data_IF_513076210840
#
_entry.id   IF_513076210840
#
_cell.length_a   1.000
_cell.length_b   1.000
_cell.length_c   1.000
_cell.angle_alpha   90.00
_cell.angle_beta   90.00
_cell.angle_gamma   90.00
#
_symmetry.space_group_name_H-M   'P 1'
#
loop_
_entity.id
_entity.type
_entity.pdbx_description
1 polymer ?
#
# COMPACT_ATOMS: atom_id res chain seq x y z
N UNK A 1 151.85 131.81 88.89
CA UNK A 1 151.13 132.03 87.85
C UNK A 1 151.38 130.68 86.97
N UNK A 2 150.07 129.84 86.50
CA UNK A 2 150.10 128.47 86.21
C UNK A 2 149.76 127.93 84.84
N UNK A 3 149.16 129.44 84.11
CA UNK A 3 148.65 129.51 82.43
C UNK A 3 149.17 129.04 82.12
N UNK A 4 150.20 129.05 81.63
CA UNK A 4 151.12 128.29 80.43
C UNK A 4 151.04 126.96 80.43
N UNK A 5 151.12 126.16 81.27
CA UNK A 5 151.55 124.60 81.72
C UNK A 5 149.64 123.90 81.07
N UNK A 6 149.00 124.79 81.18
CA UNK A 6 147.45 124.00 81.02
C UNK A 6 147.58 124.13 79.81
N UNK A 7 147.69 125.23 78.95
CA UNK A 7 147.48 125.56 77.49
C UNK A 7 148.37 124.88 76.64
N UNK A 8 149.58 124.48 77.06
CA UNK A 8 150.36 123.78 76.26
C UNK A 8 149.85 122.63 76.22
N UNK A 9 149.72 121.59 77.41
CA UNK A 9 149.01 120.30 77.17
C UNK A 9 147.68 120.44 76.61
N UNK A 10 146.78 121.14 76.29
CA UNK A 10 145.42 121.38 75.59
C UNK A 10 145.61 121.15 74.47
N UNK A 11 147.34 122.39 73.80
CA UNK A 11 147.93 122.49 72.31
C UNK A 11 148.40 121.08 72.20
N UNK A 12 148.75 120.47 73.20
CA UNK A 12 149.69 119.06 72.82
C UNK A 12 148.36 117.98 72.77
N UNK A 13 147.22 118.05 72.94
CA UNK A 13 146.41 117.14 73.35
C UNK A 13 145.26 116.82 71.94
N UNK A 14 144.91 118.23 71.78
CA UNK A 14 144.31 119.15 70.51
C UNK A 14 145.12 118.41 68.86
N UNK A 15 146.82 119.21 69.26
CA UNK A 15 147.62 118.64 68.31
C UNK A 15 147.65 117.09 67.73
N UNK A 16 148.17 116.43 68.88
CA UNK A 16 147.56 114.59 68.83
C UNK A 16 146.58 114.28 68.40
N UNK A 17 145.21 114.45 68.42
CA UNK A 17 144.12 114.28 68.10
C UNK A 17 143.91 114.80 66.99
N UNK A 18 144.45 115.43 66.46
CA UNK A 18 143.98 116.11 65.00
C UNK A 18 145.16 115.08 64.09
N UNK A 19 146.28 114.76 64.59
CA UNK A 19 147.36 114.21 64.10
C UNK A 19 146.85 112.87 63.99
N UNK A 20 146.07 112.42 64.91
CA UNK A 20 145.75 111.42 65.01
C UNK A 20 144.48 110.88 64.03
N UNK A 21 143.61 112.00 63.83
CA UNK A 21 142.55 111.94 62.51
C UNK A 21 142.61 112.07 61.06
N UNK A 22 144.45 113.23 61.27
CA UNK A 22 144.54 113.79 59.72
C UNK A 22 146.04 113.02 59.43
N UNK A 23 145.59 111.92 58.25
CA UNK A 23 147.26 111.28 57.57
C UNK A 23 147.89 112.09 57.47
N UNK A 24 149.41 112.30 58.50
CA UNK A 24 150.17 113.13 58.04
C UNK A 24 151.41 112.84 57.40
N UNK A 25 151.80 111.63 57.30
CA UNK A 25 152.61 111.26 56.02
C UNK A 25 152.03 110.51 55.23
N UNK A 26 152.93 110.58 53.69
CA UNK A 26 152.95 110.03 52.33
C UNK A 26 152.42 108.72 52.43
N UNK A 27 153.08 107.70 53.27
CA UNK A 27 152.71 106.32 53.59
C UNK A 27 151.01 106.20 53.85
N UNK A 28 150.45 106.78 54.95
CA UNK A 28 149.47 106.87 55.52
C UNK A 28 148.44 107.00 54.38
N UNK A 29 148.28 108.48 53.72
CA UNK A 29 147.48 108.85 52.63
C UNK A 29 147.61 107.61 51.20
N UNK A 30 148.78 107.32 51.32
CA UNK A 30 148.79 105.50 50.10
C UNK A 30 148.16 104.49 50.80
N UNK A 31 147.91 104.21 52.42
CA UNK A 31 147.62 103.24 52.59
C UNK A 31 145.65 103.48 52.56
N UNK A 32 145.26 104.69 53.34
CA UNK A 32 143.81 104.87 52.94
C UNK A 32 143.55 104.96 51.24
N UNK A 33 144.16 105.34 50.52
CA UNK A 33 144.24 105.46 48.94
C UNK A 33 144.15 103.99 48.61
N UNK A 34 144.61 103.12 49.12
CA UNK A 34 144.56 101.50 48.79
C UNK A 34 144.04 100.62 49.18
N UNK A 35 142.55 100.86 50.65
CA UNK A 35 141.95 100.63 51.42
C UNK A 35 141.08 101.22 50.58
N UNK A 36 140.64 102.37 50.37
CA UNK A 36 139.19 103.04 49.33
C UNK A 36 139.70 102.29 48.55
N UNK A 37 140.44 101.87 47.51
CA UNK A 37 140.36 101.27 46.24
C UNK A 37 140.38 99.55 45.95
N UNK A 38 140.54 99.21 47.63
CA UNK A 38 140.36 98.04 47.71
C UNK A 38 138.81 97.87 48.06
N UNK A 39 138.23 98.72 48.84
CA UNK A 39 136.55 98.79 49.45
C UNK A 39 135.80 98.78 48.16
N UNK A 40 136.22 99.63 46.94
CA UNK A 40 135.34 99.74 45.75
C UNK A 40 135.67 98.59 45.19
N UNK A 41 136.87 98.23 44.72
CA UNK A 41 137.00 96.83 43.82
C UNK A 41 136.36 95.22 44.39
N UNK A 42 135.96 95.68 46.26
CA UNK A 42 135.76 94.47 46.89
C UNK A 42 134.24 94.55 46.72
N UNK A 43 133.36 95.70 46.68
CA UNK A 43 131.85 96.26 46.33
C UNK A 43 132.03 95.82 44.83
N UNK A 44 132.93 96.17 44.38
CA UNK A 44 132.41 96.42 42.84
C UNK A 44 132.29 94.81 42.41
N UNK A 45 133.42 93.96 42.56
CA UNK A 45 133.73 92.31 42.67
C UNK A 45 132.09 91.78 43.37
N UNK A 46 131.39 92.07 44.46
CA UNK A 46 130.72 92.05 45.29
C UNK A 46 128.98 92.09 44.14
N UNK A 47 129.10 93.10 43.84
CA UNK A 47 128.14 93.41 42.61
C UNK A 47 128.27 92.92 41.29
N UNK A 48 129.25 92.23 41.30
CA UNK A 48 129.13 91.63 39.49
C UNK A 48 128.84 89.96 39.78
N UNK A 49 129.54 89.76 41.21
CA UNK A 49 128.91 88.12 42.02
C UNK A 49 127.67 87.83 41.78
N UNK A 50 126.83 89.19 42.48
CA UNK A 50 125.45 89.13 42.52
C UNK A 50 124.72 89.52 41.19
N UNK A 51 125.33 90.14 40.25
CA UNK A 51 124.47 90.59 38.84
C UNK A 51 124.74 88.95 38.29
N UNK A 52 126.03 87.88 38.43
CA UNK A 52 125.89 86.95 37.69
C UNK A 52 125.05 85.50 38.23
N UNK A 53 125.34 85.97 39.67
CA UNK A 53 123.74 85.44 40.38
C UNK A 53 122.25 85.62 39.77
N UNK A 54 121.83 86.26 39.93
CA UNK A 54 120.69 86.74 39.29
C UNK A 54 120.83 86.16 37.54
N UNK A 55 121.70 86.36 37.01
CA UNK A 55 121.45 86.14 35.81
C UNK A 55 121.40 84.57 35.48
N UNK A 56 122.59 83.98 36.17
CA UNK A 56 121.78 82.23 36.05
C UNK A 56 120.39 81.77 36.74
N UNK A 57 119.98 82.69 37.78
CA UNK A 57 118.31 82.76 38.44
C UNK A 57 117.49 82.73 37.17
N UNK A 58 117.85 84.16 36.58
CA UNK A 58 116.76 84.39 35.62
C UNK A 58 117.26 83.52 34.33
N UNK A 59 117.98 82.65 34.19
CA UNK A 59 118.27 82.07 32.77
C UNK A 59 117.68 80.53 33.68
N UNK A 60 117.78 80.26 34.82
CA UNK A 60 116.62 79.09 35.12
C UNK A 60 115.42 79.36 34.83
N UNK A 61 114.84 80.34 35.21
CA UNK A 61 113.31 80.60 35.52
C UNK A 61 113.11 80.56 34.18
N UNK A 62 113.76 81.26 32.92
CA UNK A 62 113.44 81.27 31.53
C UNK A 62 113.09 79.51 30.95
N UNK A 63 114.43 79.11 31.14
CA UNK A 63 113.95 77.30 31.31
C UNK A 63 113.14 76.92 31.99
N UNK A 64 112.62 77.09 32.83
CA UNK A 64 111.51 76.35 33.67
C UNK A 64 109.96 77.09 33.10
N UNK A 65 109.86 78.53 32.67
CA UNK A 65 109.09 78.87 32.06
C UNK A 65 108.91 78.50 30.50
N UNK A 66 109.90 77.98 29.96
CA UNK A 66 109.75 77.03 28.40
C UNK A 66 109.13 75.85 28.83
N UNK A 67 109.36 74.94 29.79
CA UNK A 67 109.45 74.02 29.73
C UNK A 67 107.72 73.64 29.89
N UNK A 68 107.38 74.84 31.11
CA UNK A 68 105.50 74.88 31.81
C UNK A 68 104.79 75.28 30.55
N UNK A 69 105.42 76.22 29.24
CA UNK A 69 104.67 76.28 28.04
C UNK A 69 104.63 75.50 27.52
N UNK A 70 105.58 74.13 27.35
CA UNK A 70 105.63 73.02 26.46
C UNK A 70 104.41 72.16 26.74
N UNK A 71 104.97 71.82 28.23
CA UNK A 71 103.52 71.08 29.10
C UNK A 71 102.32 71.62 28.87
N UNK A 72 101.67 72.94 28.90
CA UNK A 72 100.37 73.56 29.27
C UNK A 72 99.60 73.32 27.27
N UNK A 73 101.48 73.55 26.21
CA UNK A 73 100.33 73.40 24.88
C UNK A 73 100.55 71.79 24.79
N UNK A 74 100.98 71.18 25.56
CA UNK A 74 100.49 69.40 25.21
C UNK A 74 99.19 69.32 25.70
N UNK A 75 98.77 69.92 27.06
CA UNK A 75 97.52 69.72 27.81
C UNK A 75 97.12 69.99 27.15
N UNK A 76 96.72 71.48 26.21
CA UNK A 76 96.02 72.15 25.97
C UNK A 76 95.18 71.36 24.44
N UNK A 77 96.38 70.94 23.57
CA UNK A 77 95.98 69.63 22.57
C UNK A 77 95.68 68.27 22.90
N UNK A 78 95.75 68.08 23.99
CA UNK A 78 94.94 66.88 24.45
C UNK A 78 93.50 66.88 24.60
N UNK A 79 93.22 67.97 25.70
CA UNK A 79 92.20 68.90 25.81
C UNK A 79 91.06 68.89 24.69
N UNK A 80 92.07 69.49 23.49
CA UNK A 80 91.26 70.21 22.48
C UNK A 80 90.58 68.37 21.46
N UNK A 81 91.25 67.38 21.58
CA UNK A 81 91.35 66.20 21.19
C UNK A 81 90.07 65.59 22.16
N UNK A 82 90.32 65.69 23.00
CA UNK A 82 89.17 65.17 24.52
C UNK A 82 87.63 65.81 23.59
N UNK A 83 87.65 67.34 23.52
CA UNK A 83 86.42 68.02 23.07
C UNK A 83 85.75 67.32 22.02
N UNK A 84 86.61 67.14 21.11
CA UNK A 84 86.56 66.78 19.72
C UNK A 84 85.63 65.15 20.13
N UNK A 85 86.11 64.50 20.75
CA UNK A 85 85.87 63.07 20.78
C UNK A 85 84.41 63.47 20.98
N UNK A 86 84.16 64.18 22.32
CA UNK A 86 83.20 64.46 22.82
C UNK A 86 81.63 65.01 22.08
N UNK A 87 82.02 66.15 21.13
CA UNK A 87 81.29 66.51 20.18
C UNK A 87 80.95 65.78 19.03
N UNK A 88 82.15 64.23 18.80
CA UNK A 88 81.66 62.98 17.71
C UNK A 88 80.53 61.84 18.48
N UNK A 89 81.01 61.62 20.03
CA UNK A 89 80.10 60.69 20.88
C UNK A 89 78.65 61.11 21.00
N UNK A 90 78.36 62.52 21.27
CA UNK A 90 77.51 63.55 21.52
C UNK A 90 76.49 63.34 20.17
N UNK A 91 77.23 63.88 18.95
CA UNK A 91 76.48 63.32 17.95
C UNK A 91 75.85 62.39 17.41
N UNK A 92 76.75 61.14 17.25
CA UNK A 92 76.72 59.75 17.57
C UNK A 92 75.68 59.43 18.33
N UNK A 93 75.76 59.81 19.96
CA UNK A 93 74.22 59.34 20.60
C UNK A 93 72.88 60.10 20.03
N UNK A 94 73.43 61.64 19.81
CA UNK A 94 72.13 62.01 19.29
C UNK A 94 71.06 61.24 17.70
N UNK A 95 72.19 60.66 16.61
CA UNK A 95 72.04 59.85 16.05
C UNK A 95 71.28 58.86 16.46
N UNK A 96 71.79 58.14 17.16
CA UNK A 96 71.33 56.74 17.77
C UNK A 96 70.05 57.07 18.38
N UNK A 97 69.81 57.86 19.59
CA UNK A 97 68.50 58.50 20.02
C UNK A 97 66.94 58.94 19.01
N UNK A 98 67.67 59.85 17.63
CA UNK A 98 66.86 59.98 16.76
C UNK A 98 66.63 58.45 15.80
N UNK A 99 67.35 57.29 15.51
CA UNK A 99 66.69 56.60 14.96
C UNK A 99 65.99 55.60 15.83
N UNK A 100 65.99 55.23 17.07
CA UNK A 100 65.04 54.69 18.21
C UNK A 100 63.84 55.21 18.23
N UNK A 101 63.87 56.39 18.28
CA UNK A 101 62.09 56.99 17.98
C UNK A 101 61.90 56.82 16.69
N UNK A 102 62.43 56.74 15.71
CA UNK A 102 61.85 56.22 14.25
C UNK A 102 61.82 54.82 14.43
N UNK A 103 62.44 54.26 14.88
CA UNK A 103 61.76 52.84 14.76
C UNK A 103 60.95 52.47 15.68
N UNK A 104 60.91 53.20 16.81
CA UNK A 104 59.76 53.33 18.23
C UNK A 104 58.32 53.50 17.57
N UNK A 105 58.19 54.43 16.75
CA UNK A 105 57.14 54.81 15.59
C UNK A 105 56.67 53.98 14.93
N UNK A 106 57.73 53.74 14.16
CA UNK A 106 57.39 52.49 12.98
C UNK A 106 56.51 51.42 13.44
N UNK A 107 57.55 51.04 15.42
CA UNK A 107 56.97 50.41 15.43
C UNK A 107 55.52 50.08 16.05
N UNK A 108 55.22 51.82 16.77
CA UNK A 108 53.49 51.85 17.27
C UNK A 108 52.57 51.54 16.30
N UNK A 109 52.98 52.18 14.80
CA UNK A 109 52.46 52.13 13.53
C UNK A 109 52.31 50.74 13.27
N UNK A 110 53.32 50.13 13.05
CA UNK A 110 52.88 48.53 12.67
C UNK A 110 51.64 47.56 13.98
N UNK A 111 52.16 47.92 14.80
CA UNK A 111 51.31 47.04 15.83
C UNK A 111 49.65 47.78 16.12
N UNK A 112 49.31 49.17 15.88
CA UNK A 112 48.51 49.54 15.60
C UNK A 112 47.63 48.84 13.86
N UNK A 113 48.36 48.90 13.17
CA UNK A 113 47.55 47.97 12.21
C UNK A 113 47.57 46.81 12.19
N UNK A 114 48.74 46.17 12.63
CA UNK A 114 48.67 44.37 13.32
C UNK A 114 47.12 44.31 14.34
N UNK A 115 46.56 45.09 15.03
CA UNK A 115 45.24 45.32 16.27
C UNK A 115 43.92 45.51 15.39
N UNK A 116 44.11 46.53 14.14
CA UNK A 116 43.40 46.65 13.19
C UNK A 116 42.85 45.44 12.82
N UNK A 117 43.97 44.90 11.89
CA UNK A 117 44.08 43.97 11.00
C UNK A 117 43.53 42.44 11.99
N UNK A 118 43.70 42.32 13.14
CA UNK A 118 43.08 40.88 13.91
C UNK A 118 41.44 41.66 14.70
N UNK A 119 41.50 42.87 14.82
CA UNK A 119 39.82 43.18 15.04
C UNK A 119 39.38 43.06 13.43
N UNK A 120 39.45 43.06 12.20
CA UNK A 120 38.90 42.98 11.13
C UNK A 120 38.70 41.25 10.82
N UNK A 121 39.98 40.56 11.29
CA UNK A 121 39.68 39.33 11.10
C UNK A 121 38.58 38.04 11.93
N UNK A 122 38.83 39.23 13.23
CA UNK A 122 37.69 38.27 14.40
C UNK A 122 35.91 38.55 13.69
N UNK A 123 36.44 40.07 12.96
CA UNK A 123 34.56 40.28 12.86
C UNK A 123 34.41 39.12 11.11
N UNK A 124 34.97 39.11 10.50
CA UNK A 124 34.57 38.10 9.63
C UNK A 124 34.63 36.99 9.95
N UNK A 125 35.66 36.52 10.69
CA UNK A 125 35.14 35.20 11.55
C UNK A 125 33.81 34.89 12.69
N UNK A 126 33.34 36.18 12.35
CA UNK A 126 32.16 35.95 12.99
C UNK A 126 31.19 36.05 12.39
N UNK A 127 31.48 37.05 11.15
CA UNK A 127 30.47 36.60 9.92
C UNK A 127 30.50 35.38 9.55
N UNK A 128 31.56 34.84 9.26
CA UNK A 128 31.12 33.32 8.43
C UNK A 128 30.92 32.27 9.51
N UNK A 129 31.18 32.32 10.88
CA UNK A 129 30.17 31.41 11.21
C UNK A 129 28.64 31.95 11.74
N UNK A 130 28.57 32.96 11.84
CA UNK A 130 27.25 33.39 11.02
C UNK A 130 26.27 32.75 10.11
N UNK A 131 27.33 33.07 8.65
CA UNK A 131 26.62 32.44 7.54
C UNK A 131 26.63 30.94 7.36
N UNK A 132 27.57 30.22 8.08
CA UNK A 132 27.80 28.47 8.90
C UNK A 132 25.93 28.56 9.01
N UNK A 133 25.81 29.20 10.35
CA UNK A 133 24.80 28.77 11.08
C UNK A 133 23.58 28.99 10.04
N UNK A 134 23.54 30.30 8.91
CA UNK A 134 22.19 30.49 8.15
C UNK A 134 22.33 29.52 7.71
N UNK A 135 23.41 28.44 6.81
CA UNK A 135 23.68 27.80 6.36
C UNK A 135 23.11 26.57 6.23
N UNK A 136 23.54 26.20 7.52
CA UNK A 136 22.57 24.90 8.68
C UNK A 136 21.05 24.51 8.31
N UNK A 137 20.92 25.74 8.85
CA UNK A 137 19.33 26.27 9.01
C UNK A 137 18.67 26.14 7.55
N UNK A 138 19.65 26.47 6.85
CA UNK A 138 18.79 26.81 4.98
C UNK A 138 19.04 25.01 4.96
N UNK A 139 20.14 24.29 5.29
CA UNK A 139 20.01 22.71 5.10
C UNK A 139 18.83 22.05 5.63
N UNK A 140 18.90 22.04 6.64
CA UNK A 140 17.49 21.82 7.97
C UNK A 140 16.18 22.01 6.82
N UNK A 141 15.94 22.87 6.64
CA UNK A 141 14.61 23.22 6.23
C UNK A 141 14.32 23.04 4.73
N UNK A 142 15.14 22.50 4.19
CA UNK A 142 15.66 22.15 2.60
C UNK A 142 15.18 20.86 2.82
N UNK A 143 16.02 20.07 3.80
CA UNK A 143 15.38 18.81 3.90
C UNK A 143 14.41 18.40 4.79
N UNK A 144 13.35 19.13 5.61
CA UNK A 144 12.07 19.66 6.16
C UNK A 144 11.52 19.51 4.84
N UNK A 145 11.40 20.43 3.92
CA UNK A 145 10.61 20.29 2.88
C UNK A 145 10.71 19.29 1.83
N UNK A 146 11.54 18.34 1.97
CA UNK A 146 12.54 17.41 1.08
C UNK A 146 11.31 16.40 1.65
N UNK A 147 11.34 16.29 2.89
CA UNK A 147 10.41 15.30 3.45
C UNK A 147 8.81 15.23 3.74
N UNK A 148 8.44 16.41 3.30
CA UNK A 148 7.10 16.82 3.28
C UNK A 148 6.98 16.99 1.65
N UNK A 149 7.46 16.71 0.48
CA UNK A 149 7.38 16.67 -1.06
C UNK A 149 7.34 15.39 -1.03
N UNK A 150 8.17 14.20 0.05
CA UNK A 150 8.28 12.64 -0.53
C UNK A 150 6.87 12.33 0.24
N UNK A 151 6.51 13.02 1.68
CA UNK A 151 5.21 12.64 2.05
C UNK A 151 3.77 13.17 1.44
N UNK A 152 3.44 14.31 0.70
CA UNK A 152 2.92 14.96 -0.17
C UNK A 152 2.72 13.60 -1.22
N UNK A 153 3.99 12.88 -1.74
CA UNK A 153 4.22 12.26 -2.98
C UNK A 153 3.43 11.21 -2.49
N UNK A 154 3.72 10.56 -1.89
CA UNK A 154 3.04 9.05 -1.32
C UNK A 154 1.48 9.28 -1.12
N UNK A 155 1.13 10.29 -0.46
CA UNK A 155 -0.03 10.62 -0.21
C UNK A 155 -1.00 10.95 -1.33
N UNK A 156 -0.04 11.24 -2.76
CA UNK A 156 -0.59 11.80 -4.08
C UNK A 156 -0.78 10.22 -4.67
N UNK A 157 0.36 9.51 -4.39
CA UNK A 157 0.13 8.00 -5.01
C UNK A 157 -0.77 6.84 -4.47
N UNK A 158 -1.03 6.88 -3.25
CA UNK A 158 -2.09 6.48 -2.44
C UNK A 158 -3.41 6.97 -2.74
N UNK A 159 -3.94 8.25 -3.15
CA UNK A 159 -4.89 9.06 -3.80
C UNK A 159 -4.92 8.56 -5.38
N UNK A 160 -4.17 8.17 -5.98
CA UNK A 160 -3.90 7.49 -7.10
C UNK A 160 -4.46 5.88 -7.08
N UNK A 161 -3.99 5.35 -6.26
CA UNK A 161 -4.03 4.09 -6.04
C UNK A 161 -6.23 3.61 -5.83
N UNK A 162 -6.40 4.94 -5.31
CA UNK A 162 -7.42 4.78 -4.49
C UNK A 162 -8.74 5.15 -6.08
N UNK A 163 -7.87 5.92 -6.79
CA UNK A 163 -9.22 6.55 -7.90
C UNK A 163 -8.73 5.25 -8.65
N UNK A 164 -7.89 4.24 -8.90
CA UNK A 164 -7.35 3.60 -9.74
C UNK A 164 -8.75 2.66 -9.04
N UNK A 165 -8.26 2.24 -8.05
CA UNK A 165 -9.70 1.13 -7.54
C UNK A 165 -10.94 1.90 -7.34
N UNK A 166 -11.48 2.75 -7.18
CA UNK A 166 -12.95 3.27 -7.60
C UNK A 166 -13.03 3.20 -9.10
N UNK A 167 -12.07 3.52 -9.45
CA UNK A 167 -12.42 3.21 -11.15
C UNK A 167 -12.76 1.95 -11.56
N UNK A 168 -11.75 1.01 -11.31
CA UNK A 168 -11.84 -0.42 -11.44
C UNK A 168 -13.83 -0.82 -11.10
N UNK A 169 -13.61 -0.56 -9.61
CA UNK A 169 -14.98 -0.52 -9.19
C UNK A 169 -16.21 0.06 -10.23
N UNK A 170 -16.03 0.58 -10.60
CA UNK A 170 -16.93 1.77 -11.58
C UNK A 170 -17.55 1.07 -12.41
N UNK A 171 -15.94 0.45 -12.68
CA UNK A 171 -16.01 0.04 -14.29
C UNK A 171 -16.72 -1.55 -14.36
N UNK A 172 -16.31 -2.17 -12.90
CA UNK A 172 -17.09 -3.65 -12.94
C UNK A 172 -18.83 -3.60 -12.67
N UNK A 173 -19.04 -2.41 -11.47
CA UNK A 173 -20.36 -1.78 -11.18
C UNK A 173 -21.22 -1.63 -13.07
N UNK A 174 -20.31 -0.77 -13.78
CA UNK A 174 -20.89 -0.61 -15.33
C UNK A 174 -21.17 -2.04 -15.70
N UNK A 175 -20.21 -2.78 -15.56
CA UNK A 175 -20.30 -4.29 -16.59
C UNK A 175 -21.53 -5.31 -16.12
N UNK A 176 -21.68 -5.24 -14.57
CA UNK A 176 -22.33 -5.82 -13.91
C UNK A 176 -24.10 -5.28 -14.13
N UNK A 177 -24.07 -3.66 -13.90
CA UNK A 177 -25.56 -3.02 -14.61
C UNK A 177 -25.82 -3.54 -16.09
N UNK A 178 -25.14 -3.60 -17.01
CA UNK A 178 -24.79 -4.32 -18.20
C UNK A 178 -25.51 -5.44 -18.32
N UNK A 179 -25.11 -6.19 -17.33
CA UNK A 179 -25.15 -8.04 -17.55
C UNK A 179 -26.54 -8.03 -17.01
N UNK A 180 -27.12 -7.10 -15.88
CA UNK A 180 -28.63 -6.97 -15.07
C UNK A 180 -29.10 -6.62 -16.06
N UNK A 181 -29.17 -5.74 -17.06
CA UNK A 181 -30.21 -5.22 -17.85
C UNK A 181 -29.97 -6.23 -19.03
N UNK A 182 -29.17 -7.25 -19.37
CA UNK A 182 -29.28 -7.88 -20.56
C UNK A 182 -30.08 -9.02 -20.35
N UNK A 183 -30.01 -9.45 -18.66
CA UNK A 183 -30.75 -10.30 -18.50
C UNK A 183 -32.19 -10.27 -18.31
N UNK A 184 -32.62 -8.72 -17.80
CA UNK A 184 -33.57 -8.55 -17.75
C UNK A 184 -34.55 -8.12 -19.20
N UNK A 185 -33.92 -7.96 -20.03
CA UNK A 185 -34.09 -8.17 -21.76
C UNK A 185 -34.43 -9.19 -22.06
N UNK A 186 -33.69 -10.37 -21.43
CA UNK A 186 -34.23 -12.17 -21.76
C UNK A 186 -35.46 -12.11 -20.64
N UNK A 187 -35.36 -11.67 -19.63
CA UNK A 187 -36.89 -11.90 -18.90
C UNK A 187 -37.61 -11.45 -19.37
N UNK A 188 -37.78 -10.05 -19.87
CA UNK A 188 -38.67 -9.67 -20.59
C UNK A 188 -38.98 -10.24 -21.40
N UNK A 189 -38.18 -10.84 -22.53
CA UNK A 189 -38.55 -11.67 -23.94
C UNK A 189 -38.85 -13.04 -23.74
N UNK A 190 -39.14 -13.54 -22.36
CA UNK A 190 -39.44 -14.53 -22.00
C UNK A 190 -40.64 -14.58 -21.06
N UNK A 191 -41.08 -13.23 -20.66
CA UNK A 191 -42.44 -12.76 -20.51
C UNK A 191 -43.36 -12.59 -21.37
N UNK A 192 -42.84 -12.02 -22.27
CA UNK A 192 -43.30 -11.63 -23.63
C UNK A 192 -43.82 -13.50 -24.42
N UNK A 193 -42.81 -14.03 -24.39
CA UNK A 193 -42.94 -15.62 -25.13
C UNK A 193 -43.93 -16.13 -24.59
N UNK A 194 -44.39 -16.63 -22.67
CA UNK A 194 -45.17 -16.78 -21.70
C UNK A 194 -46.82 -15.93 -22.17
N UNK A 195 -46.57 -14.74 -22.21
CA UNK A 195 -47.83 -13.99 -22.41
C UNK A 195 -48.26 -14.12 -23.64
N UNK A 196 -47.63 -14.76 -24.73
CA UNK A 196 -48.33 -14.87 -26.25
C UNK A 196 -48.49 -16.64 -26.02
N UNK A 197 -47.70 -17.47 -25.24
CA UNK A 197 -48.27 -18.84 -25.03
C UNK A 197 -49.57 -18.35 -24.27
N UNK A 198 -49.73 -17.84 -23.18
CA UNK A 198 -51.15 -17.88 -22.19
C UNK A 198 -51.80 -17.19 -23.03
N UNK A 199 -52.02 -16.69 -24.50
CA UNK A 199 -52.85 -15.61 -24.61
C UNK A 199 -53.29 -16.66 -25.89
N UNK A 200 -52.12 -17.65 -26.33
CA UNK A 200 -52.60 -18.74 -27.61
C UNK A 200 -53.61 -19.82 -27.07
N UNK A 201 -53.20 -20.17 -25.33
CA UNK A 201 -54.14 -20.63 -24.87
C UNK A 201 -55.28 -20.16 -24.12
N UNK A 202 -55.62 -19.31 -23.86
CA UNK A 202 -56.98 -17.95 -23.59
C UNK A 202 -57.60 -18.86 -24.93
N UNK A 203 -57.06 -18.25 -26.37
CA UNK A 203 -57.39 -18.41 -27.52
C UNK A 203 -58.12 -19.57 -27.73
N UNK A 204 -57.50 -20.66 -27.19
CA UNK A 204 -57.75 -22.05 -27.45
C UNK A 204 -58.78 -21.90 -26.99
N UNK A 205 -58.67 -22.20 -25.43
CA UNK A 205 -59.68 -21.94 -24.55
C UNK A 205 -60.78 -21.88 -24.99
N UNK A 206 -61.39 -20.00 -25.36
CA UNK A 206 -61.97 -19.57 -26.04
C UNK A 206 -62.69 -20.13 -26.84
N UNK A 207 -61.96 -20.84 -27.84
CA UNK A 207 -62.34 -21.49 -29.30
C UNK A 207 -62.97 -22.83 -28.12
N UNK A 208 -62.56 -23.57 -27.68
CA UNK A 208 -62.86 -24.65 -26.96
C UNK A 208 -64.67 -24.95 -26.30
N UNK A 209 -64.18 -23.65 -25.53
CA UNK A 209 -65.39 -23.10 -24.81
C UNK A 209 -66.91 -22.47 -25.91
N UNK A 210 -66.33 -21.61 -27.37
CA UNK A 210 -67.41 -21.70 -28.12
C UNK A 210 -67.82 -23.10 -28.72
N UNK A 211 -66.73 -23.84 -29.13
CA UNK A 211 -67.31 -25.21 -29.49
C UNK A 211 -68.06 -25.84 -28.62
N UNK A 212 -67.10 -25.55 -27.29
CA UNK A 212 -68.76 -26.11 -26.23
C UNK A 212 -69.88 -25.58 -26.18
N UNK A 213 -70.40 -24.30 -26.45
CA UNK A 213 -71.43 -23.35 -26.12
C UNK A 213 -71.84 -24.13 -27.59
N UNK A 214 -71.61 -24.12 -28.72
CA UNK A 214 -71.90 -24.80 -29.81
C UNK A 214 -72.74 -26.05 -30.07
N UNK A 215 -71.83 -26.97 -28.95
CA UNK A 215 -72.34 -28.58 -28.85
C UNK A 215 -73.80 -28.33 -27.90
N UNK A 216 -73.40 -27.56 -26.94
CA UNK A 216 -74.19 -27.30 -25.73
C UNK A 216 -75.80 -26.54 -27.12
N UNK A 217 -75.51 -25.88 -27.74
CA UNK A 217 -76.41 -25.12 -28.30
C UNK A 217 -77.08 -26.13 -29.45
N UNK A 218 -76.41 -27.27 -30.15
CA UNK A 218 -76.87 -28.26 -31.07
C UNK A 218 -77.38 -29.07 -30.11
N UNK A 219 -76.86 -29.45 -29.14
CA UNK A 219 -78.05 -30.46 -27.83
C UNK A 219 -79.20 -29.84 -27.51
N UNK A 220 -79.55 -28.12 -27.16
CA UNK A 220 -80.58 -27.53 -27.03
C UNK A 220 -81.00 -28.05 -28.31
N UNK A 221 -80.78 -28.08 -29.57
CA UNK A 221 -81.70 -27.95 -30.96
C UNK A 221 -81.97 -29.68 -30.94
N UNK A 222 -81.39 -30.69 -30.21
CA UNK A 222 -81.81 -31.94 -30.38
C UNK A 222 -82.84 -32.42 -29.24
N UNK A 223 -82.79 -31.83 -28.17
CA UNK A 223 -83.81 -31.66 -27.20
C UNK A 223 -84.87 -30.97 -27.33
N UNK A 224 -84.74 -29.64 -28.25
CA UNK A 224 -85.96 -29.03 -28.61
C UNK A 224 -87.12 -30.20 -29.79
N UNK A 225 -86.09 -30.76 -30.81
CA UNK A 225 -86.10 -31.69 -31.71
C UNK A 225 -86.93 -33.40 -31.15
N UNK A 226 -86.36 -33.35 -29.65
CA UNK A 226 -86.77 -34.60 -29.17
C UNK A 226 -88.06 -33.91 -28.53
N UNK A 227 -88.63 -32.72 -27.83
CA UNK A 227 -89.46 -32.29 -27.59
C UNK A 227 -91.05 -32.16 -28.73
N UNK A 228 -90.49 -31.81 -30.10
CA UNK A 228 -91.50 -31.71 -30.94
C UNK A 228 -92.18 -32.97 -31.58
N UNK A 229 -90.98 -34.07 -31.39
CA UNK A 229 -91.66 -35.55 -31.38
C UNK A 229 -92.26 -36.28 -30.31
N UNK A 230 -92.01 -35.74 -29.50
CA UNK A 230 -93.11 -35.68 -28.25
C UNK A 230 -94.65 -35.31 -28.18
N UNK A 231 -94.64 -34.01 -28.84
CA UNK A 231 -96.40 -33.33 -29.65
C UNK A 231 -96.64 -33.96 -30.16
N UNK A 232 -96.25 -35.05 -31.57
CA UNK A 232 -96.76 -35.47 -32.23
C UNK A 232 -97.08 -37.32 -31.91
N UNK A 233 -96.67 -37.70 -30.79
CA UNK A 233 -96.77 -39.01 -30.64
C UNK A 233 -97.83 -39.06 -29.74
N UNK A 234 -98.82 -37.92 -28.84
CA UNK A 234 -100.04 -37.77 -28.21
C UNK A 234 -101.54 -38.19 -29.24
N UNK A 235 -101.25 -38.70 -30.46
CA UNK A 235 -102.35 -39.02 -31.24
C UNK A 235 -102.39 -40.56 -31.21
N UNK A 236 -101.24 -41.44 -30.15
CA UNK A 236 -101.71 -43.00 -30.31
C UNK A 236 -102.13 -43.42 -29.47
N UNK A 237 -102.25 -42.84 -28.02
CA UNK A 237 -102.25 -43.03 -26.75
C UNK A 237 -103.41 -42.68 -26.76
N UNK A 238 -104.53 -42.34 -26.86
CA UNK A 238 -105.72 -42.38 -27.11
C UNK A 238 -106.77 -43.54 -27.40
N UNK A 239 -105.85 -44.36 -28.65
CA UNK A 239 -106.30 -45.76 -29.23
C UNK A 239 -105.85 -46.38 -28.21
N UNK A 240 -104.92 -47.08 -27.25
CA UNK A 240 -104.57 -47.58 -26.68
C UNK A 240 -105.53 -47.69 -25.51
N UNK A 241 -106.09 -46.55 -24.54
CA UNK A 241 -106.65 -46.45 -23.66
C UNK A 241 -107.97 -47.05 -23.47
N UNK A 242 -108.62 -46.75 -24.97
CA UNK A 242 -110.07 -47.07 -25.21
C UNK A 242 -109.84 -48.63 -24.97
N UNK A 243 -109.17 -49.64 -25.84
CA UNK A 243 -108.45 -50.47 -25.97
C UNK A 243 -108.48 -51.28 -25.12
N UNK A 244 -107.46 -50.71 -23.53
CA UNK A 244 -107.42 -51.06 -21.86
C UNK A 244 -108.54 -51.18 -21.40
N UNK A 245 -109.65 -49.97 -21.57
CA UNK A 245 -110.93 -49.92 -20.76
C UNK A 245 -111.99 -51.37 -21.26
N UNK A 246 -111.97 -51.53 -22.82
CA UNK A 246 -112.74 -53.17 -23.19
C UNK A 246 -112.03 -53.93 -22.57
N UNK A 247 -110.80 -54.35 -22.42
CA UNK A 247 -110.19 -54.90 -21.66
C UNK A 247 -110.12 -55.34 -20.16
N UNK A 248 -110.45 -54.36 -19.73
CA UNK A 248 -110.54 -54.54 -18.17
C UNK A 248 -112.23 -54.99 -18.19
N UNK A 249 -113.03 -54.60 -19.22
CA UNK A 249 -114.73 -55.07 -18.89
C UNK A 249 -114.77 -56.23 -19.39
N UNK A 250 -114.06 -56.96 -20.29
CA UNK A 250 -114.29 -58.19 -20.82
C UNK A 250 -113.41 -59.10 -19.71
N UNK A 251 -111.92 -58.46 -19.00
CA UNK A 251 -112.03 -59.24 -17.73
C UNK A 251 -112.53 -59.43 -16.56
N UNK A 252 -113.43 -58.40 -16.57
CA UNK A 252 -114.21 -58.82 -15.07
C UNK A 252 -115.44 -59.38 -15.68
N UNK A 253 -116.15 -59.61 -17.06
CA UNK A 253 -116.94 -60.20 -17.17
C UNK A 253 -116.34 -61.61 -17.22
N UNK A 254 -115.14 -62.37 -17.91
CA UNK A 254 -114.31 -63.87 -17.53
C UNK A 254 -114.22 -63.99 -15.64
N UNK A 255 -114.01 -63.36 -14.75
CA UNK A 255 -113.71 -63.59 -13.75
C UNK A 255 -115.13 -63.73 -13.38
N UNK A 256 -116.66 -62.72 -13.85
CA UNK A 256 -117.80 -63.43 -13.03
C UNK A 256 -118.37 -64.97 -13.97
N UNK A 257 -117.74 -65.19 -15.04
CA UNK A 257 -118.28 -66.09 -15.59
C UNK A 257 -116.86 -67.43 -15.09
N UNK A 258 -116.17 -67.02 -14.85
CA UNK A 258 -115.01 -68.40 -13.85
C UNK A 258 -115.65 -68.09 -12.51
N UNK A 259 -116.18 -67.59 -11.84
CA UNK A 259 -117.03 -67.61 -10.61
C UNK A 259 -117.93 -68.38 -10.58
N UNK A 260 -118.95 -68.28 -11.64
CA UNK A 260 -120.07 -69.07 -12.08
C UNK A 260 -119.56 -70.94 -12.35
N UNK A 261 -118.37 -70.29 -13.32
CA UNK A 261 -117.91 -72.17 -13.61
C UNK A 261 -117.37 -72.69 -12.14
N UNK A 262 -116.75 -71.84 -11.55
CA UNK A 262 -116.27 -72.10 -10.15
C UNK A 262 -116.91 -72.69 -9.21
N UNK A 263 -118.39 -72.34 -9.20
CA UNK A 263 -119.60 -72.40 -8.34
C UNK A 263 -120.51 -73.44 -8.75
N UNK A 264 -120.57 -73.78 -10.08
CA UNK A 264 -121.12 -74.76 -11.38
C UNK A 264 -119.86 -76.20 -10.39
N UNK A 265 -118.64 -76.27 -11.09
CA UNK A 265 -117.76 -77.31 -10.75
C UNK A 265 -117.43 -77.64 -9.18
N UNK A 266 -117.99 -76.39 -8.18
CA UNK A 266 -118.10 -77.27 -6.99
C UNK A 266 -119.44 -78.09 -6.69
N UNK A 267 -120.50 -77.38 -7.70
CA UNK A 267 -121.63 -78.29 -7.64
C UNK A 267 -121.52 -79.50 -8.53
N UNK A 268 -120.82 -79.45 -9.24
CA UNK A 268 -120.44 -80.82 -10.25
C UNK A 268 -119.59 -81.49 -9.94
N UNK A 269 -118.55 -81.40 -8.96
CA UNK A 269 -117.58 -82.06 -8.44
C UNK A 269 -118.34 -82.96 -7.19
N UNK A 270 -119.36 -82.23 -6.50
CA UNK A 270 -120.60 -82.88 -5.71
C UNK A 270 -121.62 -83.88 -6.90
N UNK A 271 -121.71 -83.71 -8.01
CA UNK A 271 -121.94 -84.69 -8.92
C UNK A 271 -120.70 -86.20 -8.77
N UNK A 272 -121.27 -87.84 -8.81
CA UNK A 272 -120.19 -88.45 -9.06
C UNK A 272 -119.13 -89.31 -8.21
N UNK A 273 -119.67 -88.96 -6.70
CA UNK A 273 -119.50 -90.23 -5.54
C UNK A 273 -120.76 -91.04 -5.22
N UNK A 274 -121.74 -90.31 -5.41
CA UNK A 274 -122.75 -91.51 -5.38
C UNK A 274 -123.72 -91.78 -6.55
N UNK A 275 -124.09 -92.94 -7.53
CA UNK A 275 -124.91 -92.40 -8.63
C UNK A 275 -124.99 -91.73 -9.58
N UNK A 276 -125.27 -92.14 -11.26
CA UNK A 276 -126.13 -91.74 -11.77
C UNK A 276 -126.17 -90.25 -13.20
N UNK A 277 -126.03 -91.01 -15.28
CA UNK A 277 -126.35 -90.63 -15.55
C UNK A 277 -125.52 -89.48 -16.77
N UNK A 278 -125.37 -89.77 -17.72
CA UNK A 278 -125.43 -89.67 -19.21
C UNK A 278 -124.60 -87.40 -19.64
N UNK A 279 -123.30 -87.58 -19.91
CA UNK A 279 -123.08 -86.73 -20.78
C UNK A 279 -121.54 -86.30 -20.95
N UNK A 280 -120.62 -86.90 -21.03
CA UNK A 280 -119.26 -86.97 -20.91
C UNK A 280 -118.36 -86.31 -22.23
N UNK A 281 -118.71 -87.47 -23.48
CA UNK A 281 -117.91 -87.48 -24.53
C UNK A 281 -117.47 -86.25 -25.43
N UNK A 282 -118.19 -85.00 -25.41
CA UNK A 282 -118.30 -84.22 -26.54
C UNK A 282 -117.31 -83.17 -26.16
N UNK A 283 -116.89 -82.75 -24.66
CA UNK A 283 -116.10 -81.56 -24.20
C UNK A 283 -114.78 -81.88 -24.41
N UNK A 284 -114.02 -82.79 -24.43
CA UNK A 284 -112.81 -83.18 -24.50
C UNK A 284 -112.25 -82.59 -25.76
N UNK A 285 -112.67 -82.56 -26.90
CA UNK A 285 -112.04 -82.01 -28.08
C UNK A 285 -111.69 -80.58 -28.29
N UNK A 286 -112.11 -79.97 -28.56
CA UNK A 286 -111.93 -78.62 -28.30
C UNK A 286 -110.81 -77.63 -27.45
N UNK A 287 -110.31 -78.38 -26.38
CA UNK A 287 -108.90 -77.70 -25.14
C UNK A 287 -107.48 -78.16 -25.92
N UNK A 288 -107.81 -79.06 -26.62
CA UNK A 288 -106.26 -79.74 -27.17
C UNK A 288 -105.90 -78.65 -28.10
N UNK A 289 -106.68 -77.98 -29.39
CA UNK A 289 -105.49 -77.04 -30.36
C UNK A 289 -105.07 -75.78 -29.93
N UNK A 290 -105.57 -75.42 -28.61
CA UNK A 290 -105.24 -73.58 -28.30
C UNK A 290 -103.90 -73.70 -27.59
N UNK A 291 -103.25 -74.89 -26.99
CA UNK A 291 -102.16 -75.31 -26.33
C UNK A 291 -100.43 -75.14 -26.99
N UNK A 292 -100.96 -75.05 -28.25
CA UNK A 292 -99.40 -75.39 -29.23
C UNK A 292 -99.12 -73.49 -30.04
N UNK A 293 -99.75 -72.50 -30.00
CA UNK A 293 -99.86 -71.23 -30.03
C UNK A 293 -98.78 -70.92 -29.40
N UNK A 294 -98.83 -71.23 -27.86
CA UNK A 294 -97.74 -70.22 -27.21
C UNK A 294 -96.34 -70.30 -27.24
N UNK A 295 -96.14 -71.53 -27.99
CA UNK A 295 -94.53 -72.17 -27.53
C UNK A 295 -93.69 -71.81 -28.20
N UNK A 296 -94.16 -70.57 -29.65
CA UNK A 296 -93.36 -70.19 -30.84
C UNK A 296 -92.64 -68.93 -30.39
N UNK A 297 -93.16 -68.01 -29.73
CA UNK A 297 -93.15 -66.95 -29.63
C UNK A 297 -92.16 -66.82 -28.61
N UNK A 298 -91.92 -67.63 -27.83
CA UNK A 298 -90.84 -67.15 -26.22
C UNK A 298 -89.17 -67.34 -26.82
N UNK A 299 -88.70 -68.24 -28.24
CA UNK A 299 -87.46 -68.55 -28.54
C UNK A 299 -86.62 -66.95 -29.62
N UNK A 300 -87.80 -66.24 -30.32
CA UNK A 300 -87.25 -64.95 -30.59
C UNK A 300 -86.03 -63.93 -29.53
N UNK A 301 -86.44 -64.04 -28.63
CA UNK A 301 -86.37 -62.80 -27.65
C UNK A 301 -85.07 -63.24 -27.14
N UNK A 302 -84.41 -64.67 -27.08
CA UNK A 302 -83.13 -65.19 -26.55
C UNK A 302 -81.82 -64.28 -27.79
N UNK A 303 -82.06 -64.65 -28.92
CA UNK A 303 -80.47 -64.06 -29.68
C UNK A 303 -80.37 -62.79 -29.94
N UNK A 304 -80.63 -61.97 -29.37
CA UNK A 304 -80.18 -60.30 -29.14
C UNK A 304 -79.02 -60.17 -27.94
N UNK A 305 -79.31 -60.80 -27.31
CA UNK A 305 -78.63 -60.44 -26.29
C UNK A 305 -76.96 -61.06 -26.56
N UNK A 306 -77.13 -62.03 -27.44
CA UNK A 306 -75.61 -62.30 -27.83
C UNK A 306 -74.56 -61.36 -28.53
N UNK A 307 -74.92 -60.17 -28.88
CA UNK A 307 -74.23 -59.55 -29.70
C UNK A 307 -73.47 -58.25 -29.42
N UNK A 308 -73.90 -57.96 -27.97
CA UNK A 308 -73.39 -56.80 -27.02
C UNK A 308 -71.95 -57.30 -26.48
N UNK A 309 -71.95 -58.63 -26.41
CA UNK A 309 -70.65 -58.97 -25.25
C UNK A 309 -68.93 -58.40 -26.59
N UNK A 310 -69.33 -58.74 -27.79
CA UNK A 310 -68.07 -59.03 -28.43
C UNK A 310 -67.21 -57.02 -28.04
N UNK A 311 -68.14 -56.05 -28.17
CA UNK A 311 -67.06 -54.89 -28.38
C UNK A 311 -66.41 -54.50 -27.10
N UNK A 312 -66.52 -55.35 -25.91
CA UNK A 312 -65.82 -54.76 -24.54
C UNK A 312 -63.94 -55.02 -25.02
N UNK A 313 -64.00 -56.32 -25.63
CA UNK A 313 -62.52 -56.44 -25.34
C UNK A 313 -61.64 -55.81 -26.09
N UNK A 314 -61.88 -55.22 -27.29
CA UNK A 314 -60.87 -54.75 -28.25
C UNK A 314 -60.63 -53.30 -27.62
N UNK A 315 -60.85 -52.86 -26.80
CA UNK A 315 -59.88 -51.33 -25.88
C UNK A 315 -59.15 -51.66 -25.26
N UNK A 316 -59.16 -52.96 -24.64
CA UNK A 316 -58.13 -53.43 -23.67
C UNK A 316 -56.31 -53.47 -23.97
N UNK A 317 -56.40 -53.39 -25.16
CA UNK A 317 -54.72 -53.96 -25.63
C UNK A 317 -53.89 -52.96 -26.26
N UNK A 318 -54.53 -51.49 -26.27
CA UNK A 318 -53.64 -50.80 -26.57
C UNK A 318 -52.79 -49.91 -26.21
N UNK A 319 -53.19 -50.18 -24.53
CA UNK A 319 -52.51 -49.22 -23.06
C UNK A 319 -51.09 -50.08 -23.11
N UNK A 320 -50.18 -50.88 -23.45
CA UNK A 320 -49.31 -51.88 -22.83
C UNK A 320 -47.93 -51.79 -23.38
N UNK A 321 -48.18 -51.36 -24.68
CA UNK A 321 -47.08 -51.17 -25.33
C UNK A 321 -45.80 -49.99 -25.06
N UNK A 322 -46.33 -48.94 -24.88
CA UNK A 322 -46.08 -47.24 -24.42
C UNK A 322 -44.80 -47.58 -23.73
N UNK A 323 -45.12 -48.57 -22.04
CA UNK A 323 -44.42 -48.20 -21.31
C UNK A 323 -42.96 -49.13 -21.25
N UNK A 324 -42.65 -49.96 -22.24
CA UNK A 324 -41.40 -50.87 -22.31
C UNK A 324 -40.53 -49.77 -23.21
N UNK A 325 -40.82 -49.06 -24.00
CA UNK A 325 -39.55 -48.59 -24.29
C UNK A 325 -38.68 -46.93 -23.68
N UNK A 326 -39.78 -46.29 -22.77
CA UNK A 326 -39.22 -45.38 -21.92
C UNK A 326 -37.83 -46.05 -21.12
N UNK A 327 -38.63 -47.03 -20.68
CA UNK A 327 -37.02 -48.12 -19.62
C UNK A 327 -36.25 -48.09 -20.22
N UNK A 328 -35.71 -48.40 -21.46
CA UNK A 328 -34.37 -48.60 -22.10
C UNK A 328 -33.49 -47.66 -22.69
N UNK A 329 -34.42 -46.35 -23.14
CA UNK A 329 -33.69 -44.72 -23.01
C UNK A 329 -33.18 -44.24 -21.94
N UNK A 330 -33.24 -44.60 -20.56
CA UNK A 330 -32.91 -44.26 -19.79
C UNK A 330 -31.79 -45.03 -18.78
N UNK A 331 -31.82 -45.91 -19.03
CA UNK A 331 -30.73 -47.21 -19.37
C UNK A 331 -29.42 -46.71 -20.08
N UNK A 332 -29.58 -46.14 -21.36
CA UNK A 332 -28.32 -45.74 -22.12
C UNK A 332 -27.72 -44.52 -21.58
N UNK A 333 -28.32 -43.35 -21.44
CA UNK A 333 -28.41 -42.04 -20.74
C UNK A 333 -27.75 -42.29 -19.50
N UNK A 334 -27.78 -43.18 -18.48
CA UNK A 334 -26.82 -43.28 -17.14
C UNK A 334 -25.36 -44.24 -17.82
N UNK A 335 -25.17 -45.19 -18.86
CA UNK A 335 -24.10 -45.37 -19.21
C UNK A 335 -23.37 -44.52 -19.87
N UNK A 336 -23.50 -43.73 -20.42
CA UNK A 336 -23.05 -42.52 -21.09
C UNK A 336 -22.47 -41.43 -19.78
N UNK A 337 -23.34 -40.95 -18.87
CA UNK A 337 -22.94 -40.18 -17.78
C UNK A 337 -21.51 -41.21 -17.04
N UNK A 338 -21.87 -41.95 -17.02
CA UNK A 338 -20.55 -42.87 -16.18
C UNK A 338 -19.17 -42.67 -16.86
N UNK A 339 -19.27 -43.38 -18.11
CA UNK A 339 -18.40 -42.98 -19.15
C UNK A 339 -17.19 -41.53 -18.90
N UNK A 340 -18.24 -40.50 -19.01
CA UNK A 340 -17.69 -39.46 -19.19
C UNK A 340 -17.16 -38.87 -17.46
N UNK A 341 -17.47 -39.01 -16.59
CA UNK A 341 -17.41 -39.06 -15.43
C UNK A 341 -15.79 -39.94 -15.14
N UNK A 342 -15.85 -41.40 -15.89
CA UNK A 342 -14.47 -42.18 -15.99
C UNK A 342 -13.17 -41.24 -16.75
N UNK A 343 -13.81 -40.58 -17.86
CA UNK A 343 -12.72 -39.34 -18.33
C UNK A 343 -12.20 -38.56 -18.08
N UNK A 344 -12.81 -37.87 -16.92
CA UNK A 344 -12.52 -36.26 -16.18
C UNK A 344 -11.57 -36.92 -15.17
N UNK A 345 -12.03 -38.17 -14.33
CA UNK A 345 -11.27 -38.26 -13.26
C UNK A 345 -9.98 -38.97 -13.50
N UNK A 346 -10.26 -39.84 -14.70
CA UNK A 346 -8.87 -39.89 -14.83
C UNK A 346 -7.95 -38.95 -15.78
N UNK A 347 -8.45 -38.08 -16.17
CA UNK A 347 -7.95 -37.11 -16.62
C UNK A 347 -6.97 -36.20 -15.43
N UNK A 348 -7.71 -35.96 -14.77
CA UNK A 348 -7.70 -35.27 -13.58
C UNK A 348 -6.22 -35.82 -12.41
N UNK A 349 -6.97 -37.43 -12.69
CA UNK A 349 -5.61 -38.31 -11.58
C UNK A 349 -3.91 -38.32 -12.98
N UNK A 350 -4.06 -37.72 -14.21
CA UNK A 350 -3.01 -37.59 -15.02
C UNK A 350 -1.92 -36.10 -15.17
N UNK A 351 -3.34 -35.26 -14.77
CA UNK A 351 -2.37 -34.18 -14.03
C UNK A 351 -2.06 -34.05 -13.31
N UNK A 352 -2.41 -34.41 -12.04
CA UNK A 352 -1.79 -34.02 -10.33
C UNK A 352 -0.86 -35.22 -10.47
N UNK A 353 -0.16 -35.94 -11.17
CA UNK A 353 0.89 -36.89 -10.77
C UNK A 353 0.52 -37.90 -9.86
N UNK A 354 1.55 -38.44 -9.34
CA UNK A 354 1.37 -39.84 -8.16
C UNK A 354 0.99 -39.19 -6.73
N UNK A 355 0.94 -38.18 -6.45
CA UNK A 355 0.31 -37.33 -5.54
C UNK A 355 -0.96 -37.09 -5.36
N UNK A 356 -1.43 -37.57 -6.32
CA UNK A 356 -3.14 -36.86 -6.45
C UNK A 356 -3.96 -38.35 -5.33
N UNK A 357 -4.82 -37.43 -4.66
CA UNK A 357 -5.89 -38.21 -3.77
C UNK A 357 -6.92 -39.01 -4.27
N UNK A 358 -6.77 -39.15 -6.07
CA UNK A 358 -7.41 -40.11 -6.64
C UNK A 358 -6.87 -41.54 -6.80
N UNK A 359 -5.36 -41.33 -6.65
CA UNK A 359 -4.98 -42.84 -6.99
C UNK A 359 -4.96 -43.75 -5.91
N UNK A 360 -4.92 -42.54 -4.41
CA UNK A 360 -4.97 -42.85 -3.10
C UNK A 360 -6.24 -44.11 -3.27
N UNK A 361 -7.66 -43.07 -3.83
CA UNK A 361 -8.82 -43.53 -3.23
C UNK A 361 -9.22 -44.92 -4.62
N UNK A 362 -8.73 -45.29 -5.22
CA UNK A 362 -8.33 -45.96 -6.40
C UNK A 362 -7.63 -47.08 -6.38
N UNK A 363 -6.42 -47.15 -5.45
CA UNK A 363 -5.66 -47.92 -4.64
C UNK A 363 -6.90 -48.93 -3.42
N UNK A 364 -7.68 -47.61 -2.92
CA UNK A 364 -8.36 -48.51 -1.64
C UNK A 364 -9.54 -48.97 -2.21
N UNK A 365 -10.19 -48.92 -3.24
CA UNK A 365 -11.25 -49.25 -3.91
C UNK A 365 -11.79 -50.29 -4.03
N UNK A 366 -12.45 -51.42 -3.59
CA UNK A 366 -12.61 -53.23 -4.41
C UNK A 366 -12.20 -53.61 -5.46
N UNK A 367 -11.12 -54.46 -5.74
CA UNK A 367 -11.23 -55.02 -6.75
C UNK A 367 -12.08 -55.92 -7.02
N UNK A 368 -13.16 -56.44 -8.17
CA UNK A 368 -13.68 -57.30 -8.67
C UNK A 368 -12.54 -58.44 -9.28
N UNK A 369 -12.97 -59.67 -8.47
CA UNK A 369 -11.52 -60.54 -9.05
C UNK A 369 -11.63 -61.15 -10.14
N UNK A 370 -10.64 -61.04 -11.36
CA UNK A 370 -11.42 -61.84 -12.49
C UNK A 370 -11.23 -63.50 -12.29
N UNK A 371 -12.59 -63.95 -12.21
CA UNK A 371 -12.77 -65.67 -12.10
C UNK A 371 -11.95 -66.14 -13.33
N UNK A 372 -10.91 -66.78 -12.97
CA UNK A 372 -10.35 -67.82 -13.83
C UNK A 372 -10.77 -68.98 -14.62
N UNK A 373 -11.32 -68.93 -15.99
CA UNK A 373 -11.60 -70.49 -16.04
C UNK A 373 -12.32 -69.83 -17.61
N UNK A 374 -11.50 -71.04 -18.42
CA UNK A 374 -11.82 -71.03 -20.14
C UNK A 374 -13.43 -71.44 -20.55
N UNK A 375 -14.02 -71.10 -21.28
CA UNK A 375 -15.10 -71.52 -22.15
C UNK A 375 -16.62 -70.66 -22.44
N UNK A 376 -17.09 -70.36 -23.29
CA UNK A 376 -18.32 -70.32 -23.56
C UNK A 376 -18.77 -68.50 -23.09
N UNK A 377 -19.29 -68.15 -24.65
CA UNK A 377 -19.79 -67.11 -24.98
C UNK A 377 -21.00 -66.20 -23.62
N UNK A 378 -21.36 -64.72 -24.04
CA UNK A 378 -21.89 -64.47 -23.30
C UNK A 378 -22.83 -64.31 -21.75
N UNK A 379 -22.76 -62.95 -21.63
CA UNK A 379 -23.45 -62.26 -20.39
C UNK A 379 -22.76 -62.40 -18.96
N UNK A 380 -21.53 -61.61 -18.58
CA UNK A 380 -21.37 -61.08 -17.40
C UNK A 380 -20.76 -59.66 -17.56
N UNK A 381 -21.76 -59.02 -18.07
CA UNK A 381 -22.46 -57.34 -17.95
C UNK A 381 -22.90 -57.19 -16.70
N UNK A 382 -22.40 -57.54 -15.71
CA UNK A 382 -22.47 -56.14 -14.33
C UNK A 382 -22.19 -55.27 -15.24
N UNK A 383 -22.29 -53.60 -14.60
CA UNK A 383 -21.97 -52.78 -14.99
C UNK A 383 -20.72 -52.22 -14.57
N UNK A 384 -19.56 -51.84 -15.18
CA UNK A 384 -17.94 -52.06 -14.74
C UNK A 384 -18.12 -50.66 -13.64
N UNK A 385 -17.77 -50.84 -12.40
CA UNK A 385 -17.53 -50.09 -11.66
C UNK A 385 -16.86 -48.84 -12.29
N UNK A 386 -17.09 -47.41 -11.97
CA UNK A 386 -16.29 -46.10 -12.37
C UNK A 386 -15.05 -46.21 -11.94
N UNK A 387 -14.57 -47.40 -10.62
CA UNK A 387 -13.14 -46.90 -9.92
C UNK A 387 -12.08 -48.13 -11.39
N UNK A 388 -13.18 -49.27 -12.19
CA UNK A 388 -12.52 -49.70 -13.27
C UNK A 388 -12.17 -49.08 -14.30
N UNK A 389 -13.08 -48.24 -14.71
CA UNK A 389 -13.36 -47.47 -15.84
C UNK A 389 -12.11 -46.82 -16.24
N UNK A 390 -11.89 -46.16 -15.07
CA UNK A 390 -10.93 -45.20 -14.51
C UNK A 390 -9.42 -46.01 -14.52
N UNK A 391 -9.50 -47.03 -13.93
CA UNK A 391 -7.97 -47.97 -13.88
C UNK A 391 -7.62 -48.33 -15.33
N UNK A 392 -8.62 -48.80 -16.23
CA UNK A 392 -8.42 -49.34 -17.28
C UNK A 392 -8.05 -47.90 -18.71
N UNK A 393 -8.50 -46.53 -18.32
CA UNK A 393 -8.12 -45.50 -19.12
C UNK A 393 -6.67 -45.07 -18.63
N UNK A 394 -6.19 -44.80 -17.31
CA UNK A 394 -4.98 -44.96 -17.07
C UNK A 394 -4.05 -45.97 -17.28
N UNK A 395 -4.15 -47.32 -17.54
CA UNK A 395 -3.32 -48.05 -18.31
C UNK A 395 -3.27 -48.41 -19.36
N UNK A 396 -4.43 -47.64 -20.47
CA UNK A 396 -4.43 -47.51 -21.98
C UNK A 396 -3.64 -46.21 -21.98
N UNK A 397 -3.43 -44.96 -20.91
CA UNK A 397 -2.72 -43.85 -21.16
C UNK A 397 -1.14 -44.27 -20.51
N UNK A 398 -0.76 -45.16 -19.67
CA UNK A 398 0.17 -45.37 -19.25
C UNK A 398 1.15 -46.23 -20.62
N UNK A 399 -0.15 -46.86 -21.06
CA UNK A 399 0.89 -47.89 -22.38
C UNK A 399 1.03 -47.17 -23.70
N UNK A 400 0.45 -45.73 -23.71
CA UNK A 400 0.75 -44.45 -25.16
C UNK A 400 1.25 -43.79 -24.58
N UNK A 401 2.57 -44.08 -23.53
CA UNK A 401 3.79 -43.16 -22.88
C UNK A 401 4.83 -43.94 -22.78
N UNK A 402 4.75 -45.41 -23.04
CA UNK A 402 5.98 -46.51 -23.17
C UNK A 402 6.08 -46.64 -24.76
N UNK A 403 5.29 -46.63 -25.91
CA UNK A 403 5.26 -46.73 -26.72
C UNK A 403 5.82 -45.69 -27.96
#
# INVERSE_FOLDING_TARGET
MISPAIWNRAVILTKRRIESSVPLTLNEIQADKDQLRAEFAMSTRRLELSIDELRDKASRQVIEIGRKRDELAKLAEESQDRIRTIEELETRGAEMRAQLREREERLSITNQRLEEARAMLEEKALELEQMRARLVRAEADSDSRRIELVAKQTAMENLSDQVGDFSKSSSQIRNEVEQAREAAREHERQLKAEQRRTSKLEEQLSRAQKQLSELEASLSKRERDLSRLRETSGSEDRINSELTAQIVEEKSRTVELEAKLAQTTLQMEALLSDASNDNVQKAMASLNSEKQRLENELAAISAENAKMKAMLESASKVRVEDWDTERRENAVLRERMNDLAAQVTAMTSALEGDSSKITAILASAPRIAKAEGRKAAEKTTGPRTLAERIRALQETARQNKTG
#
